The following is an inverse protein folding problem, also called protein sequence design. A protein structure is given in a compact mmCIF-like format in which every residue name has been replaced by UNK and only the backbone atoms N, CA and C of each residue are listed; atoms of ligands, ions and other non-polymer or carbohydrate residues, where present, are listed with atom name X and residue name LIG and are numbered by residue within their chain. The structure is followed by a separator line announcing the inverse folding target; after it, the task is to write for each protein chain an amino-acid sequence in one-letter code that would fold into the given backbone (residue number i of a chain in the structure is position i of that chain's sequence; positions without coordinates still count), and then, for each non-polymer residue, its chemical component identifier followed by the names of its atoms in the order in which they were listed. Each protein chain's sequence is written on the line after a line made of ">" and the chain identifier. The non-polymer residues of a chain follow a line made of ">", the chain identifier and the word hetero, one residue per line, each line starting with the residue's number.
data_IF_303410881421
#
_entry.id   IF_303410881421
#
_cell.length_a   1.000
_cell.length_b   1.000
_cell.length_c   1.000
_cell.angle_alpha   90.00
_cell.angle_beta   90.00
_cell.angle_gamma   90.00
#
_symmetry.space_group_name_H-M   'P 1'
#
loop_
_entity.id
_entity.type
_entity.pdbx_description
1 polymer ?
#
# COMPACT_ATOMS: atom_id res chain seq x y z
N UNK A 1 18.95 -8.29 15.88
CA UNK A 1 17.09 -7.42 15.97
C UNK A 1 17.42 -6.82 14.45
N UNK A 2 16.02 -6.74 13.77
CA UNK A 2 15.84 -5.54 13.17
C UNK A 2 16.02 -4.25 13.60
N UNK A 3 16.75 -3.74 12.39
CA UNK A 3 16.69 -2.07 13.07
C UNK A 3 15.37 -1.36 13.41
N UNK A 4 15.24 -0.36 14.35
CA UNK A 4 13.57 0.18 14.97
C UNK A 4 12.61 1.05 14.25
N UNK A 5 12.86 0.75 12.42
CA UNK A 5 12.27 1.04 11.20
C UNK A 5 12.19 0.03 10.51
N UNK A 6 12.50 -1.31 10.51
CA UNK A 6 12.48 -2.42 9.37
C UNK A 6 11.07 -2.09 8.84
N UNK A 7 9.93 -2.62 9.93
CA UNK A 7 8.69 -2.66 9.15
C UNK A 7 8.13 -1.29 8.58
N UNK A 8 8.67 -0.32 8.65
CA UNK A 8 8.01 0.94 8.06
C UNK A 8 8.99 0.77 6.31
N UNK A 9 10.36 0.63 6.85
CA UNK A 9 10.96 0.79 5.68
C UNK A 9 10.40 -0.81 4.42
N UNK A 10 10.38 -1.59 5.19
CA UNK A 10 9.91 -3.16 3.92
C UNK A 10 8.65 -2.65 3.69
N UNK A 11 7.78 -1.65 4.34
CA UNK A 11 6.35 -1.32 3.48
C UNK A 11 6.82 -0.51 2.32
N UNK A 12 7.24 0.37 2.78
CA UNK A 12 7.78 1.78 1.86
C UNK A 12 8.32 1.42 0.42
N UNK A 13 9.24 0.52 0.54
CA UNK A 13 10.27 -0.76 -0.38
C UNK A 13 8.36 -1.46 -1.26
N UNK A 14 7.54 -1.86 -0.98
CA UNK A 14 6.75 -2.84 -1.38
C UNK A 14 6.14 -2.04 -1.78
N UNK A 15 5.66 -0.50 -1.33
CA UNK A 15 4.72 0.33 -2.15
C UNK A 15 5.06 0.97 -3.68
N UNK A 16 6.47 1.15 -3.25
CA UNK A 16 7.79 1.88 -4.36
C UNK A 16 7.86 0.56 -5.52
N UNK A 17 7.79 -0.36 -5.01
CA UNK A 17 7.89 -1.70 -6.35
C UNK A 17 6.18 -2.09 -6.90
N UNK A 18 5.05 -1.06 -6.37
CA UNK A 18 3.23 -1.71 -6.57
C UNK A 18 3.69 -0.40 -7.27
N UNK A 19 4.04 1.13 -7.25
CA UNK A 19 3.65 2.17 -8.29
C UNK A 19 5.04 2.45 -8.87
N UNK A 20 5.69 1.84 -8.79
CA UNK A 20 7.19 2.40 -9.59
C UNK A 20 7.98 3.45 -9.57
N UNK A 21 6.97 4.33 -8.50
CA UNK A 21 7.71 5.48 -8.36
C UNK A 21 8.14 5.74 -6.35
N UNK A 22 8.63 6.65 -5.72
CA UNK A 22 9.16 7.13 -4.96
C UNK A 22 8.04 7.63 -4.10
N UNK A 23 7.95 6.48 -2.37
CA UNK A 23 6.87 7.52 -1.67
C UNK A 23 6.90 8.67 -1.72
N UNK A 24 7.66 9.73 -1.38
CA UNK A 24 7.94 11.14 -1.31
C UNK A 24 6.96 11.37 -2.38
N UNK A 25 7.26 11.16 -3.56
CA UNK A 25 6.56 11.38 -4.97
C UNK A 25 4.85 11.30 -5.00
N UNK A 26 4.54 9.97 -4.24
CA UNK A 26 3.32 9.52 -4.47
C UNK A 26 2.22 10.20 -3.56
N UNK A 27 3.47 10.48 -2.22
CA UNK A 27 2.19 11.73 -1.15
C UNK A 27 1.95 12.81 -1.58
N UNK A 28 3.16 13.46 -2.79
CA UNK A 28 2.84 15.05 -3.13
C UNK A 28 1.72 15.29 -3.94
N UNK A 29 0.87 14.05 -4.98
CA UNK A 29 -0.42 14.37 -5.15
C UNK A 29 -1.39 13.43 -4.27
N UNK A 30 -1.65 13.90 -3.01
CA UNK A 30 -2.81 13.10 -2.80
C UNK A 30 -4.55 12.62 -3.50
N UNK A 31 -4.58 11.72 -3.79
CA UNK A 31 -6.03 11.09 -3.98
C UNK A 31 -6.92 10.99 -3.37
N UNK A 32 -7.29 11.52 -2.42
CA UNK A 32 -8.77 10.78 -1.56
C UNK A 32 -9.62 9.78 -1.83
N UNK A 33 -9.46 8.75 -1.33
CA UNK A 33 -10.43 7.49 -1.76
C UNK A 33 -9.97 6.72 -2.33
N UNK A 34 -8.57 6.78 -2.57
CA UNK A 34 -8.14 5.83 -3.73
C UNK A 34 -6.98 5.06 -2.88
N UNK A 35 -7.07 3.67 -3.17
CA UNK A 35 -6.05 2.71 -3.11
C UNK A 35 -4.33 3.37 -2.16
N UNK A 36 -3.84 4.05 -3.00
CA UNK A 36 -2.99 4.92 -3.11
C UNK A 36 -2.67 5.49 -1.82
N UNK A 37 -4.00 6.47 -1.56
CA UNK A 37 -3.82 7.13 -0.80
C UNK A 37 -3.91 6.12 1.09
N UNK A 38 -4.84 5.53 0.65
CA UNK A 38 -5.09 4.79 2.25
C UNK A 38 -3.99 3.39 2.28
N UNK A 39 -2.95 3.26 1.55
CA UNK A 39 -1.99 2.44 1.25
C UNK A 39 -0.26 3.87 2.23
N UNK A 40 -0.73 5.10 1.71
CA UNK A 40 0.02 6.21 2.05
C UNK A 40 -0.04 6.30 3.84
N UNK A 41 -1.54 6.37 3.88
CA UNK A 41 -2.41 6.65 5.28
C UNK A 41 -1.78 5.81 6.18
N UNK A 42 -2.15 4.68 5.83
CA UNK A 42 -1.64 3.56 6.74
C UNK A 42 0.19 3.15 6.90
N UNK A 43 0.84 3.69 6.09
CA UNK A 43 2.50 3.46 5.91
C UNK A 43 2.56 4.34 6.65
N UNK A 44 2.50 5.64 6.78
CA UNK A 44 2.55 6.96 8.02
C UNK A 44 2.28 6.30 9.50
N UNK A 45 1.27 5.62 9.55
CA UNK A 45 0.62 5.23 10.90
C UNK A 45 1.55 3.86 11.30
N UNK A 46 2.06 3.48 10.35
CA UNK A 46 3.38 2.67 10.91
C UNK A 46 4.25 2.93 11.24
N UNK A 47 5.26 4.20 10.53
CA UNK A 47 5.86 4.89 10.56
C UNK A 47 6.19 5.57 11.87
N UNK A 48 4.44 6.16 12.55
CA UNK A 48 4.62 6.60 13.78
C UNK A 48 4.57 5.59 14.81
N UNK A 49 4.17 4.21 14.43
CA UNK A 49 4.39 3.52 15.51
C UNK A 49 5.40 2.82 15.84
N UNK A 50 6.19 2.73 14.58
CA UNK A 50 8.03 2.75 14.43
C UNK A 50 8.77 3.25 15.79
N UNK A 51 8.29 4.99 15.67
CA UNK A 51 8.80 5.85 16.42
C UNK A 51 8.74 5.90 17.84
N UNK A 52 7.20 5.80 18.03
CA UNK A 52 6.73 5.40 19.15
C UNK A 52 7.35 4.12 20.25
N UNK A 53 7.67 3.07 19.51
CA UNK A 53 8.90 1.71 20.09
C UNK A 53 9.88 2.39 20.59
N UNK A 54 9.96 3.17 19.22
CA UNK A 54 11.64 3.67 19.71
C UNK A 54 11.96 4.45 20.97
N UNK A 55 10.99 5.48 20.66
CA UNK A 55 10.60 6.48 22.15
C UNK A 55 10.86 5.68 23.22
N UNK A 56 9.81 4.58 23.13
CA UNK A 56 9.18 3.84 24.94
C UNK A 56 10.09 3.31 25.06
N UNK A 57 11.37 2.67 24.04
CA UNK A 57 12.74 1.90 24.44
C UNK A 57 13.63 2.91 25.13
N UNK A 58 14.27 3.78 24.43
CA UNK A 58 14.83 5.03 24.86
C UNK A 58 14.72 5.34 26.13
N UNK A 59 13.26 5.40 26.64
CA UNK A 59 12.49 5.69 27.63
C UNK A 59 12.63 4.43 28.87
N UNK A 60 12.30 3.52 28.73
CA UNK A 60 12.49 2.12 29.53
C UNK A 60 14.31 2.37 29.85
N UNK A 61 15.57 2.70 28.76
CA UNK A 61 16.85 2.16 28.77
C UNK A 61 17.18 3.65 29.83
N UNK A 62 16.53 4.58 29.62
CA UNK A 62 17.13 5.98 30.97
C UNK A 62 16.57 5.46 32.19
N UNK A 63 15.38 4.40 32.31
CA UNK A 63 14.99 4.91 33.56
C UNK A 63 15.79 3.58 34.18
N UNK A 64 16.23 2.41 33.41
CA UNK A 64 17.21 0.82 33.79
C UNK A 64 18.48 0.98 33.43
N UNK A 65 19.05 2.37 33.17
CA UNK A 65 20.88 2.66 32.98
C UNK A 65 21.26 2.03 34.21
N UNK A 66 22.58 1.21 33.25
CA UNK A 66 23.52 -0.08 34.38
C UNK A 66 23.82 1.03 35.49
N UNK A 67 24.15 2.32 35.39
CA UNK A 67 25.14 3.37 36.08
C UNK A 67 23.83 3.73 37.16
N UNK A 68 22.24 3.51 37.19
CA UNK A 68 21.45 4.56 38.28
C UNK A 68 21.26 3.53 38.90
N UNK A 69 21.32 3.93 39.99
CA UNK A 69 20.35 3.09 41.39
C UNK A 69 18.89 2.99 41.06
N UNK A 70 18.47 2.16 41.39
CA UNK A 70 17.19 1.76 41.26
C UNK A 70 16.71 1.76 42.30
N UNK A 71 15.74 2.44 43.29
CA UNK A 71 14.97 2.91 44.15
C UNK A 71 13.32 2.03 43.80
N UNK A 72 13.27 1.95 45.57
CA UNK A 72 11.26 0.87 45.30
C UNK A 72 10.77 2.13 44.64
N UNK A 73 10.65 3.39 44.99
CA UNK A 73 9.73 4.17 43.71
C UNK A 73 9.90 4.29 42.28
N UNK A 74 11.00 3.38 41.91
CA UNK A 74 11.59 3.51 40.68
C UNK A 74 10.59 2.37 40.09
N UNK A 75 10.30 1.59 40.79
CA UNK A 75 9.56 -0.08 40.24
C UNK A 75 8.11 0.37 39.42
N UNK A 76 7.22 1.14 40.14
CA UNK A 76 6.40 1.78 39.35
C UNK A 76 6.82 2.21 37.89
N UNK A 77 7.54 3.47 37.79
CA UNK A 77 7.19 3.82 36.67
C UNK A 77 8.47 3.19 35.89
N UNK A 78 9.16 2.19 35.61
CA UNK A 78 9.61 0.81 34.91
C UNK A 78 8.62 -0.13 34.33
N UNK A 79 7.33 -0.53 35.58
CA UNK A 79 6.73 -1.30 35.23
C UNK A 79 6.02 -0.43 34.22
N UNK A 80 5.43 0.88 34.51
CA UNK A 80 4.68 1.33 33.56
C UNK A 80 5.22 1.50 32.15
N UNK A 81 6.56 1.75 31.93
CA UNK A 81 7.82 2.18 30.96
C UNK A 81 7.52 1.02 29.78
N UNK A 82 7.47 -0.31 30.64
CA UNK A 82 7.71 -1.46 30.19
C UNK A 82 6.39 -2.01 29.28
N UNK A 83 5.16 -1.77 30.25
CA UNK A 83 3.85 -1.68 29.54
C UNK A 83 3.42 -0.91 28.41
N UNK A 84 4.09 0.61 28.53
CA UNK A 84 4.01 1.35 27.21
C UNK A 84 4.56 1.16 25.79
N UNK A 85 6.05 0.37 25.94
CA UNK A 85 6.74 -0.26 24.80
C UNK A 85 6.04 -1.60 24.58
N UNK A 86 5.50 -2.39 25.53
CA UNK A 86 4.59 -3.02 25.09
C UNK A 86 3.51 -3.63 24.58
N UNK A 87 2.73 -1.71 24.51
CA UNK A 87 1.14 -1.57 24.02
C UNK A 87 2.09 -1.24 22.61
N UNK A 88 3.32 -0.16 22.59
CA UNK A 88 3.68 0.48 21.30
C UNK A 88 4.18 -0.50 20.46
N UNK A 89 4.87 -1.79 20.78
CA UNK A 89 5.18 -2.76 20.55
C UNK A 89 3.70 -3.66 19.33
N UNK A 90 3.12 -4.10 20.30
CA UNK A 90 1.56 -4.76 19.36
C UNK A 90 1.16 -3.88 18.49
N UNK A 91 0.90 -2.42 18.54
CA UNK A 91 0.63 -1.40 17.73
C UNK A 91 1.10 -1.63 16.62
N UNK A 92 2.19 -1.30 16.50
CA UNK A 92 3.12 -1.83 15.10
C UNK A 92 3.28 -2.83 14.41
N UNK A 93 3.35 -3.80 15.20
CA UNK A 93 3.49 -5.12 14.99
C UNK A 93 1.48 -5.38 14.28
N UNK A 94 0.93 -5.03 14.71
CA UNK A 94 -1.30 -4.80 14.05
C UNK A 94 -0.69 -4.29 12.68
N UNK A 95 0.16 -2.83 12.51
CA UNK A 95 -0.38 -2.23 11.44
C UNK A 95 0.72 -2.38 10.47
N UNK A 96 1.90 -3.52 10.69
CA UNK A 96 2.90 -4.06 9.93
C UNK A 96 2.39 -5.29 9.25
N UNK A 97 1.57 -5.71 9.88
CA UNK A 97 0.75 -7.51 9.62
C UNK A 97 -0.66 -6.85 8.50
N UNK A 98 -1.82 -5.77 9.28
CA UNK A 98 -2.29 -5.73 8.17
C UNK A 98 -2.03 -4.85 6.72
N UNK A 99 -0.64 -4.11 6.87
CA UNK A 99 -0.27 -3.70 5.61
C UNK A 99 0.12 -4.43 5.00
N UNK A 100 1.08 -5.22 5.24
CA UNK A 100 1.37 -6.72 4.61
C UNK A 100 0.65 -7.19 3.85
N UNK A 101 -0.35 -7.71 4.58
CA UNK A 101 -1.43 -8.73 4.62
C UNK A 101 -2.06 -7.77 2.79
N UNK A 102 -2.33 -6.28 3.24
CA UNK A 102 -2.96 -5.68 1.88
C UNK A 102 -1.79 -5.70 0.58
N UNK A 103 -0.55 -5.16 1.21
CA UNK A 103 0.52 -4.91 0.00
C UNK A 103 0.71 -6.59 -0.74
N UNK A 104 0.55 -7.26 -0.01
CA UNK A 104 0.83 -8.90 -0.60
C UNK A 104 -0.52 -9.51 -1.43
N UNK A 105 -1.57 -8.65 -0.82
CA UNK A 105 -2.87 -8.95 -2.00
C UNK A 105 -2.87 -8.47 -3.22
N UNK A 106 -2.15 -7.06 -3.18
CA UNK A 106 -2.16 -6.18 -4.77
C UNK A 106 -1.38 -6.48 -5.44
N UNK A 107 -1.86 -6.94 -7.21
CA UNK A 107 -0.59 -6.95 -7.91
C UNK A 107 -0.43 -5.64 -8.49
N UNK A 108 1.01 -5.47 -9.43
CA UNK A 108 1.27 -4.37 -10.14
C UNK A 108 0.42 -3.33 -11.01
N UNK A 109 0.32 -2.41 -10.45
CA UNK A 109 -0.85 -1.72 -10.95
C UNK A 109 0.10 -1.13 -12.54
N UNK A 110 -0.14 -1.59 -13.75
CA UNK A 110 0.18 -1.47 -14.98
C UNK A 110 -0.41 0.20 -15.35
N UNK A 111 0.40 1.58 -15.19
CA UNK A 111 0.53 2.30 -15.30
C UNK A 111 -0.46 3.15 -16.46
N UNK A 112 -1.64 3.56 -16.15
CA UNK A 112 -3.07 3.31 -17.48
C UNK A 112 -2.56 4.73 -17.37
N UNK A 113 -1.65 5.46 -18.81
CA UNK A 113 -1.59 6.63 -19.07
C UNK A 113 -3.12 6.93 -19.15
N UNK A 114 -3.41 8.19 -18.84
CA UNK A 114 -5.33 8.67 -18.97
C UNK A 114 -5.51 8.25 -20.38
N UNK A 115 -6.34 7.71 -20.62
CA UNK A 115 -6.61 6.99 -21.72
C UNK A 115 -7.25 8.22 -22.76
N UNK A 116 -6.86 8.75 -23.76
CA UNK A 116 -7.23 9.58 -24.95
C UNK A 116 -8.17 9.37 -25.20
N UNK A 117 -9.52 9.66 -24.69
CA UNK A 117 -10.82 10.08 -25.01
C UNK A 117 -10.93 8.93 -26.08
N UNK A 118 -11.68 7.62 -26.80
CA UNK A 118 -12.01 6.68 -27.35
C UNK A 118 -13.16 7.89 -28.22
N UNK A 119 -12.72 8.41 -29.18
CA UNK A 119 -13.96 8.99 -29.91
C UNK A 119 -15.48 7.75 -30.37
N UNK A 120 -16.43 7.97 -29.97
CA UNK A 120 -17.37 6.51 -30.34
C UNK A 120 -17.08 6.80 -31.71
N UNK A 121 -16.39 5.15 -32.18
CA UNK A 121 -16.26 4.90 -33.50
C UNK A 121 -17.94 4.03 -34.34
N UNK A 122 -18.34 5.48 -34.86
CA UNK A 122 -19.33 5.12 -35.70
C UNK A 122 -18.94 4.10 -36.00
N UNK A 123 -19.54 2.99 -36.22
CA UNK A 123 -19.69 1.92 -37.29
C UNK A 123 -20.31 1.87 -38.57
N UNK A 124 -19.28 2.68 -39.38
CA UNK A 124 -19.40 2.75 -40.90
C UNK A 124 -19.95 1.75 -41.53
N UNK A 125 -21.36 1.64 -42.25
CA UNK A 125 -21.78 0.98 -43.56
C UNK A 125 -21.38 0.47 -44.44
N UNK A 126 -20.34 -0.26 -45.12
CA UNK A 126 -19.99 -0.28 -46.65
C UNK A 126 -21.02 -1.30 -47.25
N UNK A 127 -21.38 -1.16 -48.66
CA UNK A 127 -22.47 -2.08 -49.30
C UNK A 127 -21.91 -2.91 -50.33
N UNK A 128 -22.51 -3.42 -50.57
CA UNK A 128 -22.39 -4.00 -52.21
C UNK A 128 -22.19 -5.57 -52.21
N UNK A 129 -22.55 -6.72 -52.96
CA UNK A 129 -22.70 -6.63 -54.66
C UNK A 129 -24.07 -7.81 -54.72
N UNK A 130 -24.71 -7.54 -56.03
CA UNK A 130 -25.49 -8.08 -56.71
C UNK A 130 -25.38 -9.66 -57.29
N UNK A 131 -25.89 -10.40 -56.83
CA UNK A 131 -25.75 -11.74 -57.37
C UNK A 131 -26.18 -11.83 -58.84
N UNK A 132 -25.17 -12.28 -59.70
CA UNK A 132 -25.83 -12.57 -60.81
C UNK A 132 -26.78 -13.27 -61.44
N UNK A 133 -27.50 -13.53 -62.13
CA UNK A 133 -28.50 -14.64 -62.51
C UNK A 133 -28.04 -15.31 -63.29
N UNK A 134 -28.13 -16.38 -63.47
CA UNK A 134 -27.57 -18.06 -64.25
C UNK A 134 -28.88 -18.79 -65.15
N UNK A 135 -28.61 -18.03 -66.34
CA UNK A 135 -30.33 -18.48 -67.12
C UNK A 135 -29.74 -20.33 -67.51
N UNK A 136 -31.10 -20.72 -68.13
CA UNK A 136 -31.18 -22.51 -68.48
C UNK A 136 -31.56 -23.89 -68.36
N UNK A 137 -32.53 -24.63 -68.89
CA UNK A 137 -33.46 -23.77 -69.92
C UNK A 137 -34.78 -24.87 -69.63
N UNK A 138 -35.37 -24.99 -70.68
CA UNK A 138 -36.51 -25.10 -70.99
C UNK A 138 -36.76 -26.55 -71.26
N UNK A 139 -37.73 -27.20 -70.90
CA UNK A 139 -38.56 -28.15 -71.55
C UNK A 139 -40.15 -28.83 -70.96
N UNK A 140 -40.84 -29.08 -71.76
CA UNK A 140 -42.42 -28.89 -71.92
C UNK A 140 -42.70 -30.69 -71.79
N UNK A 141 -43.22 -31.16 -71.23
CA UNK A 141 -44.83 -31.68 -71.81
C UNK A 141 -45.96 -31.62 -70.41
#
# INVERSE_FOLDING_TARGET
>A
MPGPYAASQAAGERIEALYGRPVAELAADPVPGSMRYALLNSFDALQYADRAVTFHAEQLHRLTHPDRAIESVDVGHIADATRRLAHAVTVRDSHAQVLGDVLNSLARVPDIAPAASAAPQALAVSPALPRAATTEPARSR
#
